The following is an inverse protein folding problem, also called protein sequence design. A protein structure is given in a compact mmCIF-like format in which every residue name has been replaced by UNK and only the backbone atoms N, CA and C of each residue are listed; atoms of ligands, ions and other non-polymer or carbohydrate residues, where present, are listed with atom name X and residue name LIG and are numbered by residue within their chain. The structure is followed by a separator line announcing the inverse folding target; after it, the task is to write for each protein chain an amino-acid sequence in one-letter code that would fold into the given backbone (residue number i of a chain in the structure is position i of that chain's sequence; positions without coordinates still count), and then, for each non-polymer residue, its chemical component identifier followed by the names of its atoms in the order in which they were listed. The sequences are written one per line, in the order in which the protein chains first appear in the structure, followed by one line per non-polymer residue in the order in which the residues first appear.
data_IF_777079368117
#
_entry.id   IF_777079368117
#
_cell.length_a   1.000
_cell.length_b   1.000
_cell.length_c   1.000
_cell.angle_alpha   90.00
_cell.angle_beta   90.00
_cell.angle_gamma   90.00
#
_symmetry.space_group_name_H-M   'P 1'
#
loop_
_entity.id
_entity.type
_entity.pdbx_description
1 polymer ?
#
# COMPACT_ATOMS: atom_id res chain seq x y z
N UNK A 1 -55.59 -23.72 11.40
CA UNK A 1 -54.76 -22.82 12.29
C UNK A 1 -53.18 -22.95 12.26
N UNK A 2 -52.94 -21.86 11.90
CA UNK A 2 -51.60 -21.94 12.08
C UNK A 2 -50.94 -20.69 12.29
N UNK A 3 -50.58 -20.22 13.70
CA UNK A 3 -50.09 -18.54 14.02
C UNK A 3 -48.67 -18.69 13.17
N UNK A 4 -48.35 -17.70 12.67
CA UNK A 4 -47.14 -16.94 12.43
C UNK A 4 -46.97 -15.67 13.36
N UNK A 5 -45.92 -16.16 13.94
CA UNK A 5 -45.41 -14.65 14.69
C UNK A 5 -44.92 -13.90 13.94
N UNK A 6 -45.30 -12.50 13.95
CA UNK A 6 -44.62 -10.93 13.54
C UNK A 6 -43.24 -11.04 14.25
N UNK A 7 -42.54 -10.77 13.77
CA UNK A 7 -41.15 -10.26 14.01
C UNK A 7 -41.03 -8.87 13.92
N UNK A 8 -41.40 -7.98 15.23
CA UNK A 8 -41.43 -6.68 15.00
C UNK A 8 -40.29 -6.56 14.96
N UNK A 9 -39.37 -5.37 14.20
CA UNK A 9 -38.40 -4.53 13.91
C UNK A 9 -38.01 -3.51 15.06
N UNK A 10 -37.26 -3.27 15.97
CA UNK A 10 -37.48 -2.29 16.33
C UNK A 10 -36.17 -1.07 15.63
N UNK A 11 -35.95 -0.11 14.67
CA UNK A 11 -35.12 0.41 14.47
C UNK A 11 -34.47 1.33 15.90
N UNK A 12 -32.70 1.00 16.17
CA UNK A 12 -32.50 1.68 16.94
C UNK A 12 -31.73 2.90 16.48
N UNK A 13 -32.43 4.28 17.05
CA UNK A 13 -31.80 5.35 16.45
C UNK A 13 -30.20 5.89 17.42
N UNK A 14 -29.32 5.58 16.39
CA UNK A 14 -28.03 6.24 17.36
C UNK A 14 -28.77 7.87 17.05
N UNK A 15 -28.61 8.42 18.61
CA UNK A 15 -27.87 9.78 19.19
C UNK A 15 -26.67 10.03 19.56
N UNK A 16 -26.58 11.26 18.11
CA UNK A 16 -25.67 12.08 19.00
C UNK A 16 -25.55 12.87 20.19
N UNK A 17 -24.39 12.60 21.04
CA UNK A 17 -25.01 13.45 22.37
C UNK A 17 -23.67 14.53 21.86
N UNK A 18 -23.65 15.55 21.54
CA UNK A 18 -23.04 16.84 21.68
C UNK A 18 -22.84 17.49 23.41
N UNK A 19 -21.59 17.13 24.01
CA UNK A 19 -21.37 17.55 24.93
C UNK A 19 -21.35 18.81 24.98
N UNK A 20 -21.78 20.13 25.87
CA UNK A 20 -21.65 21.40 25.71
C UNK A 20 -20.26 21.60 26.60
N UNK A 21 -19.16 22.55 25.53
CA UNK A 21 -17.77 22.42 26.89
C UNK A 21 -18.24 23.81 26.98
N UNK A 22 -18.09 23.91 28.97
CA UNK A 22 -17.71 25.56 29.71
C UNK A 22 -17.25 26.41 29.02
N UNK A 23 -17.33 26.96 28.02
CA UNK A 23 -16.73 28.28 27.87
C UNK A 23 -16.08 29.05 29.39
N UNK A 24 -15.09 28.98 29.40
CA UNK A 24 -14.50 30.18 30.81
C UNK A 24 -13.80 31.31 29.59
N UNK A 25 -14.58 32.25 29.01
CA UNK A 25 -14.10 33.02 28.70
C UNK A 25 -13.97 34.45 29.79
N UNK A 26 -12.44 34.54 29.52
CA UNK A 26 -12.58 35.86 30.47
C UNK A 26 -13.04 37.27 30.12
N UNK A 27 -13.60 38.35 30.79
CA UNK A 27 -14.14 39.24 30.25
C UNK A 27 -13.26 39.67 28.87
N UNK A 28 -14.34 40.87 28.02
CA UNK A 28 -13.75 41.02 26.92
C UNK A 28 -13.27 42.27 27.27
N UNK A 29 -12.01 42.77 27.68
CA UNK A 29 -11.51 44.46 27.96
C UNK A 29 -11.70 45.17 26.45
N UNK A 30 -12.64 45.86 25.94
CA UNK A 30 -12.22 46.58 25.25
C UNK A 30 -11.46 47.76 25.17
N UNK A 31 -9.87 47.32 24.47
CA UNK A 31 -8.92 48.50 24.33
C UNK A 31 -9.10 48.17 22.86
N UNK A 32 -9.12 49.65 22.17
CA UNK A 32 -8.85 49.83 20.78
C UNK A 32 -8.01 48.90 20.18
N UNK A 33 -8.53 47.92 18.86
CA UNK A 33 -7.74 47.14 18.26
C UNK A 33 -7.01 48.10 17.71
N UNK A 34 -5.27 48.27 17.69
CA UNK A 34 -4.69 48.08 16.69
C UNK A 34 -3.96 46.63 15.61
N UNK A 35 -4.93 47.30 14.59
CA UNK A 35 -4.58 46.38 13.97
C UNK A 35 -3.06 46.41 13.09
N UNK A 36 -1.89 46.15 14.16
CA UNK A 36 -0.07 45.59 13.69
C UNK A 36 -0.39 44.94 12.22
N UNK A 37 0.07 45.57 11.66
CA UNK A 37 0.20 44.83 9.76
C UNK A 37 1.03 43.93 10.46
N UNK A 38 0.21 42.52 10.43
CA UNK A 38 1.07 41.32 10.31
C UNK A 38 2.43 41.23 9.61
N UNK A 39 2.95 41.44 10.43
CA UNK A 39 4.64 41.35 9.72
C UNK A 39 4.87 39.74 9.36
N UNK A 40 4.65 39.88 7.83
CA UNK A 40 5.05 38.39 7.02
C UNK A 40 6.39 37.94 7.55
N UNK A 41 6.59 37.16 7.95
CA UNK A 41 7.67 36.20 8.85
C UNK A 41 8.36 35.85 7.05
N UNK A 42 9.14 35.97 6.94
CA UNK A 42 9.89 35.99 5.73
C UNK A 42 10.40 34.28 5.59
N UNK A 43 9.86 33.70 5.13
CA UNK A 43 9.65 32.30 4.24
C UNK A 43 11.40 32.21 3.92
N UNK A 44 12.27 31.69 4.70
CA UNK A 44 13.47 31.60 4.10
C UNK A 44 13.72 30.83 2.71
N UNK A 45 14.14 31.33 2.18
CA UNK A 45 13.92 30.94 0.33
C UNK A 45 14.99 29.39 0.68
N UNK A 46 13.85 28.63 0.74
CA UNK A 46 14.28 26.76 0.86
C UNK A 46 14.75 26.51 -0.99
N UNK A 47 15.70 26.85 -0.89
CA UNK A 47 16.25 25.81 -2.23
C UNK A 47 16.17 25.09 -2.89
N UNK A 48 15.59 24.80 -3.69
CA UNK A 48 14.64 23.58 -4.65
C UNK A 48 15.51 22.82 -4.35
N UNK A 49 14.80 21.39 -3.83
CA UNK A 49 15.48 20.00 -3.64
C UNK A 49 16.18 19.65 -4.99
N UNK A 50 17.52 19.26 -4.89
CA UNK A 50 18.48 19.31 -5.51
C UNK A 50 17.86 17.24 -6.33
N UNK A 51 17.51 17.68 -7.41
CA UNK A 51 17.04 16.55 -8.48
C UNK A 51 18.10 14.84 -7.82
N UNK A 52 17.38 13.96 -7.47
CA UNK A 52 18.17 12.66 -6.81
C UNK A 52 18.51 12.63 -8.21
N UNK A 53 20.13 12.24 -7.76
CA UNK A 53 20.93 11.93 -9.04
C UNK A 53 20.28 11.27 -9.61
N UNK A 54 20.68 11.03 -10.74
CA UNK A 54 19.54 9.90 -11.86
C UNK A 54 20.50 8.92 -12.14
N UNK A 55 21.34 9.03 -11.28
CA UNK A 55 22.27 7.55 -10.96
C UNK A 55 21.60 6.23 -11.16
N UNK A 56 21.71 5.23 -11.93
CA UNK A 56 21.04 4.17 -11.80
C UNK A 56 21.38 3.12 -10.07
N UNK A 57 20.62 3.00 -9.62
CA UNK A 57 20.56 2.31 -8.29
C UNK A 57 20.29 1.00 -8.46
N UNK A 58 21.15 -0.13 -8.40
CA UNK A 58 20.86 -1.81 -8.36
C UNK A 58 19.86 -1.56 -6.90
N UNK A 59 18.88 -2.43 -7.31
CA UNK A 59 17.48 -3.18 -6.23
C UNK A 59 18.33 -4.03 -5.62
N UNK A 60 18.05 -4.13 -4.46
CA UNK A 60 18.36 -5.25 -3.54
C UNK A 60 17.61 -6.82 -4.11
N UNK A 61 18.30 -7.47 -3.96
CA UNK A 61 18.13 -9.24 -4.63
C UNK A 61 17.49 -9.31 -2.95
N UNK A 62 16.41 -10.26 -2.91
CA UNK A 62 15.70 -11.29 -2.47
C UNK A 62 16.66 -12.41 -2.49
N UNK A 63 17.07 -12.70 -0.65
CA UNK A 63 17.84 -14.15 -0.88
C UNK A 63 16.79 -15.10 0.29
N UNK A 64 15.92 -16.17 -0.53
CA UNK A 64 15.47 -16.73 0.48
C UNK A 64 15.17 -17.80 0.41
N UNK A 65 15.38 -19.21 0.85
CA UNK A 65 15.73 -20.42 0.53
C UNK A 65 14.29 -20.87 -0.40
N UNK A 66 14.03 -21.89 -1.07
CA UNK A 66 12.70 -21.67 -1.57
C UNK A 66 12.50 -20.98 -2.75
N UNK A 67 12.84 -20.07 -3.20
CA UNK A 67 12.54 -19.04 -4.27
C UNK A 67 13.67 -19.15 -5.31
N UNK A 68 14.81 -19.84 -5.50
CA UNK A 68 15.89 -20.02 -6.17
C UNK A 68 14.99 -19.73 -7.82
N UNK A 69 13.62 -20.86 -7.94
CA UNK A 69 13.40 -20.90 -9.04
C UNK A 69 12.43 -19.59 -9.64
N UNK A 70 11.94 -18.33 -9.00
CA UNK A 70 11.16 -17.75 -8.54
C UNK A 70 12.42 -16.18 -9.08
N UNK A 71 13.59 -15.99 -7.91
CA UNK A 71 14.01 -14.59 -7.98
C UNK A 71 15.78 -14.85 -9.38
N UNK A 72 15.25 -13.94 -9.73
CA UNK A 72 15.97 -13.60 -11.06
C UNK A 72 15.63 -14.09 -12.49
N UNK A 73 14.24 -14.89 -12.32
CA UNK A 73 13.28 -15.22 -13.67
C UNK A 73 13.29 -13.39 -14.33
N UNK A 74 12.76 -13.34 -15.77
CA UNK A 74 12.10 -12.91 -16.15
C UNK A 74 10.47 -13.07 -16.18
N UNK A 75 9.62 -12.21 -16.18
CA UNK A 75 8.14 -12.00 -16.61
C UNK A 75 7.62 -13.10 -17.62
N UNK A 76 8.54 -13.43 -18.47
CA UNK A 76 7.79 -14.49 -19.19
C UNK A 76 8.62 -16.47 -18.76
N UNK A 77 9.24 -16.05 -18.02
CA UNK A 77 9.34 -17.47 -17.46
C UNK A 77 8.61 -17.92 -16.16
N UNK A 78 8.44 -16.19 -15.64
CA UNK A 78 7.30 -16.14 -14.28
C UNK A 78 6.11 -17.09 -15.01
N UNK A 79 5.34 -16.24 -15.72
CA UNK A 79 4.11 -16.96 -16.61
C UNK A 79 4.43 -18.01 -17.45
N UNK A 80 5.30 -18.57 -17.69
CA UNK A 80 5.21 -20.11 -17.99
C UNK A 80 5.17 -21.31 -16.97
N UNK A 81 5.74 -20.41 -15.21
CA UNK A 81 5.94 -21.01 -14.40
C UNK A 81 4.05 -21.17 -13.68
N UNK A 82 3.59 -20.02 -13.64
CA UNK A 82 2.62 -19.66 -12.97
C UNK A 82 1.31 -19.33 -13.03
N UNK A 83 1.34 -19.46 -14.69
CA UNK A 83 0.25 -19.25 -15.66
C UNK A 83 -0.01 -17.61 -15.77
N UNK A 84 -0.84 -17.24 -15.89
CA UNK A 84 -1.16 -16.00 -16.40
C UNK A 84 -1.45 -15.07 -15.15
N UNK A 85 -0.47 -13.56 -15.17
CA UNK A 85 -0.67 -12.90 -13.81
C UNK A 85 -2.40 -12.54 -13.87
N UNK A 86 -2.58 -11.95 -12.60
CA UNK A 86 -3.70 -11.21 -12.17
C UNK A 86 -3.48 -10.16 -12.10
N UNK A 87 -2.69 -9.49 -12.25
CA UNK A 87 -2.01 -8.05 -12.47
C UNK A 87 -0.58 -8.07 -12.74
N UNK A 88 -0.50 -6.93 -13.84
CA UNK A 88 0.58 -6.74 -14.64
C UNK A 88 0.56 -5.10 -14.79
N UNK A 89 1.56 -4.68 -14.03
CA UNK A 89 1.87 -3.08 -14.33
C UNK A 89 3.27 -3.12 -14.37
N UNK A 90 3.46 -1.51 -14.87
CA UNK A 90 4.57 -1.01 -15.00
C UNK A 90 4.77 0.04 -14.65
N UNK A 91 5.71 0.67 -13.54
CA UNK A 91 5.87 1.51 -13.01
C UNK A 91 6.99 2.27 -12.61
N UNK A 92 7.69 3.11 -13.51
CA UNK A 92 8.82 3.39 -13.85
C UNK A 92 10.08 2.26 -14.31
N UNK A 93 10.55 1.90 -13.25
CA UNK A 93 11.43 0.87 -13.40
C UNK A 93 11.01 -0.57 -12.57
N UNK A 94 10.07 -0.45 -12.04
CA UNK A 94 9.52 -1.45 -11.67
C UNK A 94 8.33 -2.24 -12.73
N UNK A 95 8.62 -3.10 -12.94
CA UNK A 95 6.93 -4.49 -13.76
C UNK A 95 6.77 -5.41 -12.01
N UNK A 96 5.42 -5.31 -11.83
CA UNK A 96 4.96 -5.94 -11.31
C UNK A 96 3.78 -6.73 -11.85
N UNK A 97 4.54 -8.27 -10.96
CA UNK A 97 2.60 -9.62 -11.61
C UNK A 97 2.78 -10.15 -10.26
N UNK A 98 1.38 -10.19 -10.32
CA UNK A 98 0.54 -10.66 -9.38
C UNK A 98 0.24 -12.16 -10.03
N UNK A 99 0.52 -13.33 -8.83
CA UNK A 99 -0.50 -14.76 -9.05
C UNK A 99 -1.40 -14.80 -8.54
N UNK A 100 -2.11 -15.53 -8.54
CA UNK A 100 -3.49 -15.77 -7.37
C UNK A 100 -4.06 -17.13 -7.50
N UNK A 101 -3.90 -17.60 -6.30
CA UNK A 101 -4.33 -19.17 -6.39
C UNK A 101 -5.38 -19.53 -5.34
N UNK A 102 -6.14 -20.23 -4.80
CA UNK A 102 -7.02 -20.35 -3.60
C UNK A 102 -6.47 -20.34 -2.45
N UNK A 103 -4.76 -20.50 -2.39
CA UNK A 103 -4.27 -20.37 -0.87
C UNK A 103 -4.05 -19.22 -0.69
N UNK A 104 -3.02 -18.69 -1.61
CA UNK A 104 -2.39 -17.14 -1.61
C UNK A 104 -2.36 -16.55 -3.15
N UNK A 105 -1.95 -15.50 -2.71
CA UNK A 105 -1.41 -14.93 -3.51
C UNK A 105 0.06 -14.53 -3.42
N UNK A 106 0.57 -14.04 -4.55
CA UNK A 106 2.23 -14.32 -5.09
C UNK A 106 2.55 -12.81 -5.55
N UNK A 107 2.76 -11.60 -4.98
CA UNK A 107 3.12 -10.62 -5.59
C UNK A 107 5.28 -10.33 -6.05
N UNK A 108 5.06 -10.78 -7.47
CA UNK A 108 6.87 -10.61 -7.89
C UNK A 108 7.41 -9.05 -8.63
N UNK A 109 7.92 -8.96 -7.89
CA UNK A 109 8.78 -7.10 -8.07
C UNK A 109 9.95 -7.40 -8.95
N UNK A 110 9.93 -7.14 -10.09
CA UNK A 110 11.26 -6.94 -11.37
C UNK A 110 11.54 -5.79 -11.34
N UNK A 111 12.55 -6.11 -11.27
CA UNK A 111 13.85 -4.56 -11.60
C UNK A 111 14.98 -5.09 -12.71
N UNK A 112 15.63 -3.85 -13.69
CA UNK A 112 16.76 -4.43 -13.92
C UNK A 112 17.37 -4.41 -12.87
N UNK A 113 18.80 -5.08 -13.25
CA UNK A 113 19.64 -5.23 -12.15
C UNK A 113 21.21 -4.02 -12.77
N UNK A 114 20.80 -3.59 -14.00
CA UNK A 114 21.95 -2.78 -14.65
C UNK A 114 20.63 -1.73 -15.36
N UNK A 115 21.36 -0.48 -15.66
CA UNK A 115 20.82 0.41 -16.66
C UNK A 115 20.54 -0.39 -18.09
N UNK A 116 18.93 -0.85 -18.57
CA UNK A 116 19.00 -0.22 -19.89
C UNK A 116 19.07 -2.30 -19.80
N UNK A 117 19.01 -2.95 -18.39
CA UNK A 117 18.81 -4.41 -18.79
C UNK A 117 17.22 -4.74 -18.35
N UNK A 118 17.19 -6.16 -19.19
CA UNK A 118 15.19 -6.27 -18.49
C UNK A 118 15.14 -6.73 -17.16
N UNK A 119 13.99 -6.25 -16.74
CA UNK A 119 13.84 -6.42 -15.45
C UNK A 119 13.47 -8.15 -14.89
N UNK A 120 14.09 -8.26 -13.89
CA UNK A 120 14.36 -9.78 -13.41
C UNK A 120 13.68 -9.89 -12.25
N UNK A 121 13.06 -10.96 -11.28
CA UNK A 121 12.53 -11.18 -10.31
C UNK A 121 13.61 -10.37 -8.80
N UNK A 122 13.41 -9.61 -8.49
CA UNK A 122 14.10 -8.81 -7.48
C UNK A 122 13.63 -9.48 -5.80
N UNK A 123 12.32 -9.50 -5.41
CA UNK A 123 11.66 -9.06 -4.46
C UNK A 123 10.33 -10.22 -4.96
N UNK A 124 9.64 -10.47 -3.55
CA UNK A 124 8.46 -11.72 -3.72
C UNK A 124 7.80 -11.11 -2.50
N UNK A 125 6.38 -11.19 -2.65
CA UNK A 125 5.84 -10.75 -1.67
C UNK A 125 4.64 -12.04 -1.38
N UNK A 126 3.63 -12.46 -0.31
CA UNK A 126 2.75 -13.56 -0.42
C UNK A 126 1.82 -13.86 1.15
N UNK A 127 0.81 -13.58 0.64
CA UNK A 127 -0.44 -13.21 1.64
C UNK A 127 -1.47 -14.40 1.59
N UNK A 128 -2.29 -14.94 2.14
CA UNK A 128 -3.49 -15.73 2.22
C UNK A 128 -4.44 -15.07 1.83
N UNK A 129 -5.03 -15.60 0.53
CA UNK A 129 -6.13 -15.28 -0.42
C UNK A 129 -7.17 -14.78 0.53
N UNK A 130 -7.59 -15.15 1.67
CA UNK A 130 -9.08 -15.13 2.49
C UNK A 130 -8.72 -13.63 3.00
N UNK A 131 -7.56 -13.45 3.67
CA UNK A 131 -7.27 -12.27 5.00
C UNK A 131 -6.83 -11.39 4.59
N UNK A 132 -5.64 -11.61 3.72
CA UNK A 132 -4.41 -10.96 3.26
C UNK A 132 -3.26 -11.04 4.38
N UNK A 133 -3.42 -11.58 5.16
CA UNK A 133 -2.21 -11.95 5.84
C UNK A 133 -1.10 -12.69 5.46
N UNK A 134 -0.12 -11.61 5.39
CA UNK A 134 1.25 -12.59 4.97
C UNK A 134 1.38 -13.57 5.23
N UNK A 135 2.51 -14.86 4.51
CA UNK A 135 2.24 -16.08 4.75
C UNK A 135 3.95 -16.48 4.11
N UNK A 136 3.90 -17.80 4.33
CA UNK A 136 5.66 -18.34 3.84
C UNK A 136 5.40 -18.19 2.44
N UNK A 137 6.32 -17.23 1.87
CA UNK A 137 6.93 -17.05 0.12
C UNK A 137 6.78 -18.00 -0.72
N UNK A 138 8.05 -19.23 -0.40
CA UNK A 138 8.33 -20.13 -0.65
C UNK A 138 6.90 -21.45 -0.77
N UNK A 139 6.09 -21.31 0.47
CA UNK A 139 5.11 -22.40 -0.15
C UNK A 139 4.26 -21.65 -0.97
N UNK A 140 4.16 -20.18 -1.18
CA UNK A 140 3.03 -20.24 -1.74
C UNK A 140 3.97 -20.29 -3.55
N UNK A 141 4.42 -19.92 -3.23
CA UNK A 141 5.31 -20.22 -4.40
C UNK A 141 5.40 -21.68 -5.52
N UNK A 142 5.54 -21.97 -4.35
CA UNK A 142 5.29 -24.05 -4.55
C UNK A 142 3.82 -24.45 -4.73
N UNK A 143 2.77 -23.98 -4.34
CA UNK A 143 1.56 -24.10 -4.31
C UNK A 143 0.58 -23.52 -5.72
N UNK A 144 1.66 -22.61 -6.29
CA UNK A 144 1.18 -22.16 -7.28
C UNK A 144 1.59 -22.70 -8.95
N UNK A 145 3.30 -23.06 -8.58
CA UNK A 145 3.76 -23.97 -9.48
C UNK A 145 3.18 -25.01 -9.93
N UNK A 146 2.13 -25.37 -9.26
CA UNK A 146 2.16 -26.89 -9.37
C UNK A 146 2.40 -28.22 -9.93
#
# INVERSE_FOLDING_TARGET
MRLTPSLLLLPLVAGCVAVPVPSNAPPASSGPVVLRPNAQQSVPPTLPARPPDAAFRPPEVLRAPGLEAVIRQDAASLVRRFGAPRLDVHEGDMHKLQFAGRACVLDVFLYPLREGAEPVATWVEARRASDGQEVDRAACARSLGG
#
